data_IF_111909158841
#
_entry.id   IF_111909158841
#
_cell.length_a   1.000
_cell.length_b   1.000
_cell.length_c   1.000
_cell.angle_alpha   90.00
_cell.angle_beta   90.00
_cell.angle_gamma   90.00
#
_symmetry.space_group_name_H-M   'P 1'
#
loop_
_entity.id
_entity.type
_entity.pdbx_description
1 polymer ?
#
# COMPACT_ATOMS: atom_id res chain seq x y z
N UNK A 1 -17.55 -5.11 -14.01
CA UNK A 1 -17.49 -5.46 -12.19
C UNK A 1 -16.62 -5.11 -11.11
N UNK A 2 -15.97 -6.35 -11.17
CA UNK A 2 -15.07 -6.73 -10.06
C UNK A 2 -13.73 -5.43 -10.33
N UNK A 3 -13.25 -5.03 -11.37
CA UNK A 3 -11.76 -4.22 -11.48
C UNK A 3 -12.79 -2.94 -11.12
N UNK A 4 -13.62 -2.37 -11.56
CA UNK A 4 -13.67 -1.29 -11.25
C UNK A 4 -13.81 -1.08 -9.86
N UNK A 5 -14.30 -1.90 -8.83
CA UNK A 5 -14.70 -1.99 -7.38
C UNK A 5 -12.90 -2.51 -6.68
N UNK A 6 -12.24 -3.09 -7.17
CA UNK A 6 -11.17 -3.15 -6.82
C UNK A 6 -9.93 -1.84 -7.22
N UNK A 7 -10.14 -0.90 -8.09
CA UNK A 7 -9.69 -0.15 -7.94
C UNK A 7 -10.40 0.82 -7.62
N UNK A 8 -11.43 1.21 -6.95
CA UNK A 8 -12.12 2.29 -6.06
C UNK A 8 -11.11 1.74 -4.56
N UNK A 9 -11.26 0.55 -4.45
CA UNK A 9 -10.80 0.06 -2.71
C UNK A 9 -9.31 0.09 -2.97
N UNK A 10 -8.35 0.25 -3.45
CA UNK A 10 -7.48 0.05 -4.03
C UNK A 10 -6.77 2.02 -3.99
N UNK A 11 -7.72 2.57 -4.22
CA UNK A 11 -7.38 4.24 -4.72
C UNK A 11 -7.90 4.61 -3.48
N UNK A 12 -9.05 4.56 -2.91
CA UNK A 12 -9.42 4.63 -1.99
C UNK A 12 -8.51 4.23 -0.24
N UNK A 13 -8.18 2.83 -0.69
CA UNK A 13 -7.58 2.57 0.63
C UNK A 13 -6.32 3.09 0.45
N UNK A 14 -5.64 3.57 -0.61
CA UNK A 14 -3.76 3.85 -0.31
C UNK A 14 -4.04 5.35 -0.11
N UNK A 15 -4.77 6.32 -1.24
CA UNK A 15 -4.76 8.14 -1.23
C UNK A 15 -5.62 8.18 -0.21
N UNK A 16 -6.38 7.60 0.72
CA UNK A 16 -7.33 8.05 1.74
C UNK A 16 -7.32 7.40 2.74
N UNK A 17 -7.61 5.89 2.95
CA UNK A 17 -7.70 5.46 4.31
C UNK A 17 -5.90 5.41 5.14
N UNK A 18 -4.84 5.09 4.12
CA UNK A 18 -4.00 4.70 4.75
C UNK A 18 -3.04 6.10 5.15
N UNK A 19 -3.17 6.96 4.22
CA UNK A 19 -2.67 8.26 4.48
C UNK A 19 -3.06 9.29 5.45
N UNK A 20 -4.63 9.07 6.15
CA UNK A 20 -4.86 9.79 6.67
C UNK A 20 -5.51 9.03 8.66
N UNK A 21 -5.11 7.44 8.21
CA UNK A 21 -4.62 7.21 9.75
C UNK A 21 -3.84 7.87 10.32
N UNK A 22 -2.53 7.89 10.25
CA UNK A 22 -1.58 8.11 11.22
C UNK A 22 -2.02 9.87 11.28
N UNK A 23 -2.71 10.61 10.61
CA UNK A 23 -2.94 11.82 11.03
C UNK A 23 -4.18 11.81 12.48
N UNK A 24 -4.89 10.74 12.12
CA UNK A 24 -6.04 10.04 13.13
C UNK A 24 -5.28 9.77 14.50
N UNK A 25 -4.29 8.80 14.07
CA UNK A 25 -3.29 8.22 15.20
C UNK A 25 -2.72 9.39 16.11
N UNK A 26 -2.23 10.48 15.40
CA UNK A 26 -1.38 11.48 16.43
C UNK A 26 -2.48 12.86 16.60
N UNK A 27 -3.19 12.69 16.28
CA UNK A 27 -4.20 13.71 16.41
C UNK A 27 -4.40 14.91 17.67
N UNK A 28 -4.02 13.99 18.75
CA UNK A 28 -3.70 14.64 19.67
C UNK A 28 -2.25 15.82 19.89
N UNK A 29 -1.34 15.52 18.75
CA UNK A 29 -0.26 16.14 18.86
C UNK A 29 0.29 16.94 17.67
N UNK A 30 -1.10 16.78 16.78
CA UNK A 30 -1.41 17.40 15.17
C UNK A 30 -2.61 17.60 15.34
N UNK A 31 -3.43 18.30 16.29
CA UNK A 31 -4.60 18.86 16.42
C UNK A 31 -4.26 20.51 16.06
N UNK A 32 -3.40 21.34 16.70
CA UNK A 32 -2.67 22.75 15.68
C UNK A 32 -2.51 22.23 14.54
N UNK A 33 -2.64 21.46 14.12
CA UNK A 33 -2.02 21.50 12.79
C UNK A 33 -3.47 20.73 11.82
N UNK A 34 -3.74 20.04 11.73
CA UNK A 34 -5.12 19.59 11.14
C UNK A 34 -6.08 19.45 12.24
N UNK A 35 -7.17 20.56 12.19
CA UNK A 35 -8.44 20.50 12.96
C UNK A 35 -9.38 19.34 12.67
N UNK A 36 -10.14 18.53 13.80
CA UNK A 36 -10.35 17.37 14.17
C UNK A 36 -11.89 17.36 12.88
N UNK A 37 -12.15 18.77 12.91
CA UNK A 37 -13.40 18.38 12.13
C UNK A 37 -13.23 18.44 10.18
N UNK A 38 -11.90 18.65 10.09
CA UNK A 38 -11.64 18.03 8.61
C UNK A 38 -11.54 16.79 8.27
N UNK A 39 -11.30 15.92 9.44
CA UNK A 39 -10.81 14.37 9.12
C UNK A 39 -11.77 14.15 8.74
N UNK A 40 -12.84 13.93 9.08
CA UNK A 40 -13.96 13.18 8.33
C UNK A 40 -14.78 13.51 6.78
N UNK A 41 -13.89 14.90 6.74
CA UNK A 41 -14.16 16.13 5.15
C UNK A 41 -13.09 15.02 4.11
N UNK A 42 -11.97 14.97 4.61
CA UNK A 42 -11.01 14.17 3.86
C UNK A 42 -11.37 13.01 3.31
N UNK A 43 -11.94 12.10 4.67
CA UNK A 43 -11.89 10.85 4.23
C UNK A 43 -13.83 10.55 3.52
N UNK A 44 -14.63 11.59 3.37
CA UNK A 44 -15.38 12.01 2.38
C UNK A 44 -15.02 12.23 0.95
N UNK A 45 -14.21 12.96 1.01
CA UNK A 45 -13.76 13.61 -0.27
C UNK A 45 -12.72 12.48 -1.26
N UNK A 46 -12.10 11.94 -0.34
CA UNK A 46 -11.61 10.45 -1.02
C UNK A 46 -12.65 9.22 -1.36
N UNK A 47 -13.61 9.40 -0.58
CA UNK A 47 -14.64 8.57 -1.41
C UNK A 47 -15.25 8.66 -2.52
N UNK A 48 -15.65 10.26 -2.19
CA UNK A 48 -16.16 10.92 -3.38
C UNK A 48 -15.38 10.55 -4.83
N UNK A 49 -13.99 11.05 -4.96
CA UNK A 49 -13.23 11.15 -5.69
C UNK A 49 -12.95 9.87 -6.20
N UNK A 50 -12.81 8.76 -5.48
CA UNK A 50 -12.26 7.23 -6.04
C UNK A 50 -13.69 6.70 -6.44
N UNK A 51 -14.90 6.80 -6.07
CA UNK A 51 -16.27 6.34 -6.82
C UNK A 51 -16.35 7.26 -7.88
N UNK A 52 -15.89 8.24 -8.57
CA UNK A 52 -16.04 8.82 -9.79
C UNK A 52 -15.13 8.50 -10.41
N UNK A 53 -13.95 8.55 -10.43
CA UNK A 53 -12.49 8.35 -11.13
C UNK A 53 -12.10 7.35 -11.68
N UNK A 54 -12.81 6.13 -10.16
CA UNK A 54 -12.38 4.80 -10.90
C UNK A 54 -13.70 4.12 -11.94
N UNK A 55 -14.63 4.12 -11.80
CA UNK A 55 -15.33 3.82 -13.30
C UNK A 55 -15.09 4.81 -14.38
N UNK A 56 -14.99 5.55 -14.38
CA UNK A 56 -13.93 6.73 -15.20
C UNK A 56 -12.50 6.36 -15.87
N UNK A 57 -11.69 5.42 -14.98
CA UNK A 57 -10.68 4.65 -15.48
C UNK A 57 -10.60 3.97 -16.15
N UNK A 58 -11.77 3.49 -15.56
CA UNK A 58 -11.89 1.76 -16.22
C UNK A 58 -12.67 1.84 -17.52
N UNK A 59 -13.44 2.78 -18.06
CA UNK A 59 -13.84 3.22 -19.12
C UNK A 59 -12.89 3.41 -20.28
N UNK A 60 -12.36 4.58 -19.77
CA UNK A 60 -11.23 5.38 -20.58
C UNK A 60 -10.28 4.12 -21.46
N UNK A 61 -9.80 2.95 -20.07
CA UNK A 61 -9.07 1.89 -20.93
C UNK A 61 -9.89 1.09 -21.31
N UNK A 62 -10.98 1.17 -21.79
CA UNK A 62 -12.08 0.20 -22.82
C UNK A 62 -11.97 -1.18 -21.64
N UNK A 63 -11.84 -1.38 -20.37
CA UNK A 63 -12.25 -2.41 -19.66
C UNK A 63 -13.52 -2.85 -18.94
N UNK A 64 -14.30 -2.14 -19.59
CA UNK A 64 -15.51 -2.32 -18.97
C UNK A 64 -16.85 -2.78 -19.76
N UNK A 65 -16.02 -3.49 -21.00
CA UNK A 65 -17.32 -4.23 -22.20
C UNK A 65 -16.37 -5.54 -22.41
N UNK A 66 -15.87 -6.72 -20.98
CA UNK A 66 -15.55 -7.60 -21.05
C UNK A 66 -16.25 -7.95 -20.73
N UNK A 67 -17.18 -8.65 -21.36
CA UNK A 67 -18.07 -9.80 -20.85
C UNK A 67 -17.59 -10.97 -21.90
N UNK A 68 -16.45 -11.56 -21.87
CA UNK A 68 -16.23 -13.10 -22.38
C UNK A 68 -16.56 -14.21 -21.99
N UNK A 69 -17.60 -14.88 -22.20
CA UNK A 69 -17.14 -16.39 -21.76
C UNK A 69 -16.21 -17.05 -21.63
N UNK A 70 -15.06 -16.49 -20.62
CA UNK A 70 -14.04 -17.46 -20.42
C UNK A 70 -14.44 -18.41 -19.51
N UNK A 71 -13.80 -19.39 -19.76
CA UNK A 71 -13.45 -20.68 -18.87
C UNK A 71 -12.24 -19.77 -17.61
N UNK A 72 -13.13 -19.88 -16.38
CA UNK A 72 -12.32 -19.52 -14.80
C UNK A 72 -11.04 -20.07 -15.08
N UNK A 73 -9.90 -19.75 -15.39
CA UNK A 73 -8.33 -20.14 -15.18
C UNK A 73 -8.39 -20.10 -14.13
N UNK A 74 -8.52 -21.13 -13.42
CA UNK A 74 -8.30 -21.31 -11.65
C UNK A 74 -6.90 -20.47 -11.94
N UNK A 75 -6.70 -19.22 -11.28
CA UNK A 75 -6.15 -18.61 -11.05
C UNK A 75 -5.03 -19.18 -9.42
N UNK A 76 -4.21 -19.77 -9.56
CA UNK A 76 -3.33 -20.38 -8.60
C UNK A 76 -2.34 -19.95 -7.90
N UNK A 77 -2.46 -18.37 -8.23
CA UNK A 77 -1.83 -17.46 -7.08
C UNK A 77 -2.33 -17.47 -5.81
N UNK A 78 -1.55 -17.20 -4.69
CA UNK A 78 -2.13 -17.12 -3.37
C UNK A 78 -2.22 -18.00 -2.31
N UNK A 79 -2.37 -18.93 -3.42
CA UNK A 79 -3.05 -20.34 -2.99
C UNK A 79 -2.10 -21.02 -2.23
N UNK A 80 -2.16 -21.11 -0.47
CA UNK A 80 -0.75 -21.69 0.92
C UNK A 80 -1.65 -22.14 1.56
N UNK A 81 -1.61 -22.93 2.53
CA UNK A 81 -1.94 -23.04 4.13
C UNK A 81 -1.84 -22.22 4.76
N UNK A 82 -2.70 -22.35 5.68
CA UNK A 82 -3.27 -21.39 6.27
C UNK A 82 -1.91 -20.94 7.08
N UNK A 83 -1.18 -21.74 7.99
CA UNK A 83 0.36 -21.52 8.46
C UNK A 83 1.17 -20.30 7.75
N UNK A 84 0.98 -21.02 6.25
CA UNK A 84 1.98 -20.10 5.41
C UNK A 84 1.46 -18.71 5.81
N UNK A 85 0.32 -18.48 5.10
CA UNK A 85 0.04 -17.20 5.65
C UNK A 85 0.04 -16.60 6.86
N UNK A 86 -0.16 -17.44 7.65
CA UNK A 86 0.13 -16.64 9.39
C UNK A 86 1.67 -16.17 9.10
N UNK A 87 2.81 -16.52 8.57
CA UNK A 87 4.14 -16.55 9.24
C UNK A 87 4.28 -15.65 8.02
N UNK A 88 3.94 -15.84 6.79
CA UNK A 88 4.30 -14.14 5.87
C UNK A 88 3.46 -13.23 6.23
N UNK A 89 2.08 -13.27 6.90
CA UNK A 89 1.52 -12.11 7.51
C UNK A 89 2.51 -11.20 8.70
N UNK A 90 2.94 -12.19 9.44
CA UNK A 90 3.59 -12.12 10.82
C UNK A 90 5.26 -11.27 9.84
N UNK A 91 6.27 -12.15 8.99
CA UNK A 91 6.75 -11.24 8.58
C UNK A 91 6.56 -9.81 7.63
N UNK A 92 5.95 -9.48 7.02
CA UNK A 92 5.48 -8.50 6.09
C UNK A 92 4.72 -7.41 7.32
N UNK A 93 4.59 -7.69 8.51
CA UNK A 93 4.46 -6.70 9.14
C UNK A 93 5.48 -6.36 10.27
N UNK A 94 6.89 -7.20 10.68
CA UNK A 94 7.68 -6.85 10.94
C UNK A 94 9.42 -6.36 9.80
N UNK A 95 8.56 -6.93 8.78
CA UNK A 95 9.82 -5.87 7.50
C UNK A 95 9.17 -4.26 7.30
N UNK A 96 8.09 -4.32 7.54
CA UNK A 96 7.28 -2.87 7.27
C UNK A 96 7.71 -1.86 7.84
N UNK A 97 7.49 -2.58 9.69
CA UNK A 97 8.32 -1.32 11.02
C UNK A 97 9.40 -1.19 10.57
N UNK A 98 10.23 -2.04 10.13
CA UNK A 98 11.82 -1.90 10.14
C UNK A 98 11.78 -0.52 8.79
N UNK A 99 11.19 -1.07 7.92
CA UNK A 99 11.15 0.36 6.47
C UNK A 99 10.88 1.24 6.91
N UNK A 100 10.25 1.25 8.18
CA UNK A 100 9.16 2.42 8.78
C UNK A 100 10.15 3.34 9.49
N UNK A 101 11.13 2.65 10.39
CA UNK A 101 11.88 3.48 11.32
C UNK A 101 13.72 3.29 10.34
N UNK A 102 13.75 2.33 9.09
CA UNK A 102 14.70 2.64 8.46
C UNK A 102 14.91 4.01 7.56
N UNK A 103 13.64 4.36 6.98
CA UNK A 103 13.39 5.30 5.90
C UNK A 103 13.24 6.39 6.53
N UNK A 104 12.58 6.45 7.93
CA UNK A 104 12.60 7.95 8.70
C UNK A 104 13.74 8.22 8.95
N UNK A 105 14.80 7.00 9.50
CA UNK A 105 15.89 7.67 9.89
C UNK A 105 17.34 8.04 9.42
N UNK A 106 17.15 6.99 8.14
CA UNK A 106 17.99 7.27 6.92
C UNK A 106 17.57 8.18 6.08
N UNK A 107 16.35 8.42 5.42
CA UNK A 107 16.05 9.25 4.07
C UNK A 107 15.52 10.38 5.15
N UNK A 108 14.45 10.43 5.52
CA UNK A 108 13.62 11.49 6.70
C UNK A 108 14.42 12.70 6.85
N UNK A 109 14.93 11.68 8.32
CA UNK A 109 16.20 13.09 9.42
C UNK A 109 16.77 13.55 8.18
N UNK A 110 17.75 13.17 7.43
CA UNK A 110 18.70 14.05 6.69
C UNK A 110 18.20 14.60 5.49
N UNK A 111 16.87 14.58 5.15
CA UNK A 111 16.47 15.51 4.00
C UNK A 111 15.89 16.44 4.64
N UNK A 112 15.50 16.44 5.55
CA UNK A 112 14.35 17.50 6.18
C UNK A 112 15.41 18.36 7.35
N UNK A 113 16.73 17.60 7.37
CA UNK A 113 17.55 18.45 8.29
C UNK A 113 17.29 19.14 9.31
N UNK A 114 17.68 20.12 9.59
CA UNK A 114 17.10 21.47 10.77
C UNK A 114 15.41 21.50 11.05
N UNK A 115 14.71 21.52 9.77
CA UNK A 115 13.42 21.84 9.67
C UNK A 115 12.61 20.14 10.86
N UNK A 116 13.51 19.65 10.54
CA UNK A 116 12.59 18.18 11.10
C UNK A 116 12.77 18.75 12.81
N UNK A 117 13.42 18.97 13.42
CA UNK A 117 13.70 19.54 15.27
C UNK A 117 12.76 20.53 14.93
N UNK A 118 12.27 21.58 14.21
CA UNK A 118 11.26 22.63 14.57
C UNK A 118 9.71 21.83 14.20
N UNK A 119 9.31 21.58 13.17
CA UNK A 119 8.19 20.72 12.97
C UNK A 119 8.19 19.89 13.88
N UNK A 120 8.69 19.17 14.33
CA UNK A 120 8.84 17.71 15.12
C UNK A 120 8.55 18.08 17.07
N UNK A 121 9.22 19.45 16.96
CA UNK A 121 9.48 19.76 18.64
C UNK A 121 8.36 19.53 19.55
N UNK A 122 8.21 18.62 19.98
CA UNK A 122 7.50 18.24 21.45
C UNK A 122 6.38 16.96 20.38
N UNK A 123 6.51 16.58 19.38
CA UNK A 123 6.00 15.31 18.83
C UNK A 123 6.21 13.97 20.35
N UNK A 124 4.90 13.94 20.88
CA UNK A 124 5.22 12.49 21.35
C UNK A 124 5.10 11.19 20.74
N UNK A 125 5.62 10.28 20.71
CA UNK A 125 5.02 9.02 19.83
C UNK A 125 4.05 8.33 20.64
N UNK A 126 2.98 7.98 20.26
CA UNK A 126 2.19 7.18 21.23
C UNK A 126 3.07 5.72 21.10
N UNK A 127 3.10 5.08 22.73
CA UNK A 127 4.03 3.77 23.16
C UNK A 127 3.47 2.39 22.22
N UNK A 128 2.13 2.64 21.34
CA UNK A 128 1.39 1.33 20.52
C UNK A 128 1.78 1.91 19.06
N UNK A 129 2.51 2.62 18.91
CA UNK A 129 3.23 2.98 17.07
C UNK A 129 3.66 2.18 16.15
N UNK A 130 4.44 1.12 17.06
CA UNK A 130 5.08 -0.09 16.00
C UNK A 130 4.14 -1.66 16.16
N UNK A 131 3.09 -1.85 17.16
CA UNK A 131 2.18 -2.55 17.02
C UNK A 131 1.09 -1.96 15.53
N UNK A 132 1.07 -0.62 15.71
CA UNK A 132 0.33 0.21 15.02
C UNK A 132 0.78 0.21 13.27
N UNK A 133 1.89 0.21 13.12
CA UNK A 133 2.66 0.23 12.01
C UNK A 133 2.76 -1.21 11.62
N UNK A 134 2.14 -2.61 12.43
CA UNK A 134 2.43 -3.32 11.83
C UNK A 134 0.80 -3.92 11.32
N UNK A 135 -0.29 -3.43 12.22
CA UNK A 135 -1.61 -3.13 11.94
C UNK A 135 -1.47 -2.77 10.63
N UNK A 136 -0.98 -1.41 9.98
CA UNK A 136 -1.49 -0.85 8.96
C UNK A 136 -0.50 -1.31 7.99
N UNK A 137 0.40 -2.15 8.19
CA UNK A 137 1.17 -3.46 7.07
C UNK A 137 0.53 -4.08 6.87
N UNK A 138 -0.64 -4.92 7.51
CA UNK A 138 -1.54 -5.96 6.87
C UNK A 138 -2.67 -5.23 5.98
N UNK A 139 -2.78 -3.94 6.40
CA UNK A 139 -3.92 -3.16 5.52
C UNK A 139 -3.17 -2.98 3.96
N UNK A 140 -2.06 -2.75 3.89
CA UNK A 140 -0.91 -2.77 2.70
C UNK A 140 -0.86 -4.00 1.91
N UNK A 141 -0.89 -5.04 2.42
CA UNK A 141 -1.09 -6.43 2.17
C UNK A 141 -2.48 -6.40 1.52
N UNK A 142 -3.24 -6.02 2.15
CA UNK A 142 -4.57 -6.52 2.10
C UNK A 142 -5.25 -6.00 0.94
N UNK A 143 -4.66 -4.86 0.25
CA UNK A 143 -4.88 -3.82 -0.98
C UNK A 143 -3.85 -4.53 -2.10
N UNK A 144 -2.63 -5.18 -1.61
CA UNK A 144 -2.17 -5.81 -2.55
C UNK A 144 -2.48 -7.08 -3.22
N UNK A 145 -3.47 -7.94 -2.68
CA UNK A 145 -3.81 -9.10 -2.78
C UNK A 145 -4.99 -9.32 -3.85
N UNK A 146 -6.19 -8.25 -4.42
CA UNK A 146 -6.84 -8.44 -5.48
C UNK A 146 -5.74 -7.51 -6.76
N UNK A 147 -4.88 -6.53 -6.97
CA UNK A 147 -4.23 -6.52 -8.00
C UNK A 147 -3.18 -7.49 -8.23
N UNK A 148 -2.60 -8.29 -7.05
CA UNK A 148 -1.69 -9.70 -7.45
C UNK A 148 -2.86 -10.81 -8.09
N UNK A 149 -3.86 -10.75 -7.57
CA UNK A 149 -4.87 -11.42 -8.15
C UNK A 149 -5.48 -11.16 -9.79
N UNK A 150 -5.25 -10.17 -10.38
CA UNK A 150 -5.98 -9.85 -11.18
C UNK A 150 -4.66 -9.65 -12.45
N UNK A 151 -3.58 -9.78 -11.99
CA UNK A 151 -2.53 -9.86 -12.55
C UNK A 151 -2.15 -11.53 -13.68
N UNK A 152 -1.88 -11.83 -14.82
CA UNK A 152 -1.56 -12.81 -15.83
C UNK A 152 0.01 -12.87 -16.14
N UNK A 153 0.33 -11.68 -15.93
CA UNK A 153 2.08 -12.26 -16.53
C UNK A 153 2.83 -12.42 -15.20
N UNK A 154 3.99 -12.39 -15.20
CA UNK A 154 5.42 -12.81 -14.41
C UNK A 154 5.17 -12.58 -12.83
N UNK A 155 5.76 -12.74 -11.83
CA UNK A 155 5.78 -12.44 -10.56
C UNK A 155 6.69 -11.05 -10.53
N UNK A 156 6.95 -10.77 -11.10
CA UNK A 156 7.82 -9.53 -11.56
C UNK A 156 6.66 -8.02 -11.95
N UNK A 157 5.89 -8.64 -12.81
CA UNK A 157 5.21 -7.59 -13.01
C UNK A 157 4.24 -6.91 -11.89
N UNK A 158 3.84 -8.18 -11.60
CA UNK A 158 2.80 -8.13 -10.56
C UNK A 158 3.51 -7.12 -9.08
N UNK A 159 4.77 -7.21 -9.04
CA UNK A 159 5.57 -6.50 -8.36
C UNK A 159 5.58 -5.38 -8.28
N UNK A 160 6.44 -4.90 -9.66
CA UNK A 160 6.07 -3.49 -10.07
C UNK A 160 4.87 -2.93 -10.22
N UNK A 161 3.64 -3.61 -10.52
CA UNK A 161 2.43 -2.88 -10.55
C UNK A 161 2.37 -2.94 -9.21
N UNK A 162 2.03 -3.28 -8.26
CA UNK A 162 1.69 -3.36 -6.68
C UNK A 162 2.91 -2.39 -5.88
N UNK A 163 4.42 -2.09 -6.43
CA UNK A 163 5.38 -1.32 -5.43
C UNK A 163 4.86 0.33 -6.21
N UNK A 164 4.29 0.22 -7.77
CA UNK A 164 4.13 1.75 -8.67
C UNK A 164 2.70 2.00 -8.29
N UNK A 165 1.61 1.46 -7.44
CA UNK A 165 0.35 1.81 -7.18
C UNK A 165 0.59 2.62 -5.49
N UNK A 166 1.79 1.93 -4.81
CA UNK A 166 2.12 1.88 -3.49
C UNK A 166 2.83 3.19 -3.58
N UNK A 167 3.75 3.73 -3.88
CA UNK A 167 4.86 4.32 -4.63
C UNK A 167 4.42 5.62 -4.74
N UNK A 168 3.20 5.42 -5.73
CA UNK A 168 2.92 6.86 -6.74
C UNK A 168 1.52 7.03 -6.24
N UNK A 169 0.05 6.24 -5.23
CA UNK A 169 -0.80 6.91 -5.10
C UNK A 169 -0.37 7.70 -3.76
N UNK A 170 0.32 7.15 -3.02
CA UNK A 170 0.98 7.90 -1.51
C UNK A 170 2.03 9.24 -2.02
N UNK A 171 3.09 9.04 -2.58
CA UNK A 171 3.63 10.43 -3.13
C UNK A 171 3.17 11.38 -3.58
N UNK A 172 2.07 10.85 -4.61
CA UNK A 172 1.65 11.79 -5.23
C UNK A 172 0.59 13.22 -4.67
N UNK A 173 0.17 13.07 -3.33
CA UNK A 173 -0.24 13.64 -2.12
C UNK A 173 0.80 14.54 -1.67
N UNK A 174 1.96 14.60 -1.53
CA UNK A 174 3.41 14.91 -1.12
C UNK A 174 3.76 15.57 -2.25
N UNK A 175 3.50 15.92 -3.22
CA UNK A 175 4.37 16.58 -4.37
C UNK A 175 3.00 17.97 -5.22
N UNK A 176 2.37 18.15 -4.52
CA UNK A 176 1.52 19.67 -4.44
C UNK A 176 1.68 20.29 -3.12
N UNK A 177 2.26 21.58 -3.03
CA UNK A 177 2.03 22.15 -1.90
C UNK A 177 0.70 21.90 -0.80
N UNK A 178 0.86 21.69 0.37
CA UNK A 178 -0.58 21.80 1.34
C UNK A 178 0.26 22.52 2.37
N UNK A 179 -1.27 22.94 3.39
CA UNK A 179 -1.22 24.46 4.23
C UNK A 179 -0.51 23.69 5.67
N UNK A 180 -0.49 22.05 5.17
CA UNK A 180 -0.22 21.30 7.16
C UNK A 180 1.27 21.63 7.07
N UNK A 181 2.17 21.39 6.09
CA UNK A 181 3.54 20.95 6.14
C UNK A 181 4.29 21.73 5.05
N UNK A 182 5.81 22.40 6.04
CA UNK A 182 6.80 22.98 4.84
C UNK A 182 7.28 22.47 3.93
N UNK A 183 7.39 23.24 3.19
CA UNK A 183 7.52 22.77 2.04
C UNK A 183 8.88 21.83 2.17
N UNK A 184 10.19 22.06 2.89
CA UNK A 184 11.05 21.15 3.32
C UNK A 184 10.93 19.79 3.80
N UNK A 185 9.96 19.78 4.94
CA UNK A 185 9.53 18.44 5.60
C UNK A 185 8.63 18.01 4.48
N UNK A 186 7.86 18.17 3.70
CA UNK A 186 6.73 18.01 2.78
C UNK A 186 8.46 17.44 1.39
N UNK A 187 8.81 17.61 0.85
CA UNK A 187 10.00 16.92 0.22
C UNK A 187 10.53 15.56 0.70
N UNK A 188 10.83 15.97 2.02
CA UNK A 188 11.59 15.02 2.68
C UNK A 188 10.80 14.00 2.85
N UNK A 189 9.82 13.93 3.30
CA UNK A 189 8.34 13.36 3.44
C UNK A 189 8.42 12.16 1.97
N UNK A 190 8.02 13.00 0.81
CA UNK A 190 7.51 12.82 -0.36
C UNK A 190 8.65 11.85 -0.66
N UNK A 191 10.48 12.02 -0.96
CA UNK A 191 11.59 10.78 -1.22
C UNK A 191 11.20 9.80 -0.30
N UNK A 192 11.18 9.47 0.98
CA UNK A 192 10.62 8.47 2.30
C UNK A 192 9.72 7.90 1.89
N UNK A 193 8.33 8.59 1.68
CA UNK A 193 7.36 7.81 1.31
C UNK A 193 6.97 7.23 0.21
N UNK A 194 7.90 8.09 -0.50
CA UNK A 194 7.44 6.93 -2.04
C UNK A 194 8.26 5.75 -1.96
N UNK A 195 9.73 6.14 -1.67
CA UNK A 195 10.52 4.64 -2.05
C UNK A 195 10.19 3.47 -0.93
N UNK A 196 10.03 4.24 0.20
CA UNK A 196 9.94 3.10 1.20
C UNK A 196 8.51 2.07 0.56
N UNK A 197 7.62 3.03 0.02
CA UNK A 197 6.06 2.37 -0.35
C UNK A 197 6.35 1.34 -1.37
N UNK A 198 7.75 2.10 -2.98
CA UNK A 198 7.92 1.09 -3.47
C UNK A 198 8.64 0.25 -3.29
N UNK A 199 9.68 -0.14 -1.72
CA UNK A 199 10.62 -1.22 -1.78
C UNK A 199 9.85 -1.99 -0.86
N UNK A 200 8.77 -1.68 -0.23
CA UNK A 200 7.30 -2.81 0.62
C UNK A 200 6.78 -3.25 -0.08
N UNK A 201 6.05 -2.69 -1.30
CA UNK A 201 4.90 -3.10 -2.22
C UNK A 201 6.23 -4.43 -2.70
N UNK A 202 7.29 -4.44 -3.39
CA UNK A 202 8.15 -5.17 -4.19
C UNK A 202 8.25 -6.41 -3.39
N UNK A 203 8.30 -6.25 -2.05
CA UNK A 203 8.61 -7.57 -0.76
C UNK A 203 7.37 -7.98 -0.95
N UNK A 204 6.14 -7.21 -0.33
CA UNK A 204 5.10 -8.19 -0.66
C UNK A 204 4.62 -8.87 -1.44
N UNK A 205 5.15 -8.63 -2.63
CA UNK A 205 4.66 -9.76 -3.77
C UNK A 205 5.79 -11.24 -3.70
N UNK A 206 7.00 -10.75 -3.63
CA UNK A 206 8.17 -11.62 -3.17
C UNK A 206 7.91 -12.30 -2.44
N UNK A 207 7.34 -12.06 -1.03
CA UNK A 207 7.25 -13.12 0.17
C UNK A 207 5.86 -13.93 -0.28
N UNK A 208 5.26 -12.75 -0.43
CA UNK A 208 3.85 -13.92 -1.00
C UNK A 208 4.15 -15.12 -2.26
N UNK A 209 5.02 -14.50 -2.76
CA UNK A 209 5.94 -15.73 -4.05
C UNK A 209 6.07 -17.01 -3.40
N UNK A 210 6.88 -16.59 -2.01
CA UNK A 210 7.80 -17.53 -1.62
C UNK A 210 6.80 -18.63 -1.44
N UNK A 211 7.76 -19.92 -1.19
CA UNK A 211 7.05 -21.72 -1.29
C UNK A 211 5.72 -21.89 -2.06
N UNK A 212 5.85 -21.23 -2.99
CA UNK A 212 5.16 -21.82 -3.95
C UNK A 212 6.07 -22.57 -5.11
N UNK A 213 6.30 -23.83 -4.48
CA UNK A 213 7.22 -24.38 -5.08
C UNK A 213 6.44 -25.27 -5.92
N UNK A 214 6.68 -25.04 -7.69
CA UNK A 214 5.83 -25.76 -8.74
C UNK A 214 6.21 -27.19 -8.43
N UNK A 215 4.88 -28.04 -8.35
CA UNK A 215 5.85 -29.27 -8.09
C UNK A 215 6.47 -29.89 -9.45
N UNK A 216 7.55 -30.23 -9.40
CA UNK A 216 8.73 -30.52 -10.73
C UNK A 216 7.88 -31.86 -10.86
N UNK A 217 7.33 -31.51 -12.15
CA UNK A 217 6.61 -32.54 -13.02
C UNK A 217 8.07 -33.27 -13.91
N UNK A 218 8.36 -34.39 -12.79
CA UNK A 218 9.68 -35.15 -13.50
C UNK A 218 8.38 -35.74 -14.81
N UNK A 219 9.91 -35.39 -16.00
CA UNK A 219 9.20 -36.19 -17.41
C UNK A 219 8.83 -37.44 -17.02
N UNK A 220 7.84 -38.04 -17.33
CA UNK A 220 7.87 -40.07 -17.18
C UNK A 220 7.38 -40.64 -16.14
N UNK A 221 6.83 -39.56 -15.61
CA UNK A 221 5.43 -40.38 -14.40
C UNK A 221 3.79 -40.01 -15.04
N UNK A 222 3.75 -41.46 -15.97
CA UNK A 222 2.21 -41.34 -16.01
C UNK A 222 1.68 -41.99 -14.69
N UNK A 223 0.61 -41.18 -13.72
CA UNK A 223 0.04 -41.63 -12.63
C UNK A 223 -1.19 -42.67 -13.39
N UNK A 224 -0.83 -44.16 -13.63
CA UNK A 224 -1.82 -45.05 -13.56
C UNK A 224 -2.74 -45.45 -11.93
N UNK A 225 -3.68 -45.37 -12.05
CA UNK A 225 -4.35 -45.23 -11.05
C UNK A 225 -5.11 -44.22 -10.43
#
# INVERSE_FOLDING_TARGET
>A
MPLVLTVVVVFYGIMTFLSQIETVVFLKQLVDIVPAEVIPKLFLQGAIVAILFSPLAVLVHGKMKKKGYFLPQQNTRLHMPVVQWIWKLALLAVIYIIIYIGFGMFVFVPLAGDAFQQFYAGLEMPQWILPFQGVRALIWVALALPVIRMMKGPWWEAGLAVSLLFSVLMGAQLLLPNEFMPEVIRRAHFFEVTASNFLYGWIVVWVLKLGNKKAIRIPGYRDYW
#
